data_IF_789512034871
#
_entry.id   IF_789512034871
#
_cell.length_a   1.000
_cell.length_b   1.000
_cell.length_c   1.000
_cell.angle_alpha   90.00
_cell.angle_beta   90.00
_cell.angle_gamma   90.00
#
_symmetry.space_group_name_H-M   'P 1'
#
loop_
_entity.id
_entity.type
_entity.pdbx_description
1 polymer ?
#
# COMPACT_ATOMS: atom_id res chain seq x y z
N UNK A 1 0.84 -6.93 -35.51
CA UNK A 1 1.95 -7.26 -35.16
C UNK A 1 2.72 -7.57 -35.40
N UNK A 2 3.82 -6.24 -35.17
CA UNK A 2 5.10 -6.08 -35.72
C UNK A 2 6.07 -5.48 -34.56
N UNK A 3 6.12 -5.63 -33.35
CA UNK A 3 7.12 -5.74 -32.29
C UNK A 3 7.65 -7.22 -32.02
N UNK A 4 8.20 -7.99 -32.30
CA UNK A 4 8.51 -9.07 -32.48
C UNK A 4 10.19 -9.64 -32.99
N UNK A 5 9.72 -9.06 -34.19
CA UNK A 5 10.59 -9.62 -35.30
C UNK A 5 12.56 -8.34 -35.42
N UNK A 6 12.07 -7.17 -34.08
CA UNK A 6 12.97 -6.54 -34.42
C UNK A 6 14.14 -7.30 -33.79
N UNK A 7 15.42 -7.22 -34.47
CA UNK A 7 16.58 -7.63 -33.63
C UNK A 7 17.67 -7.13 -32.44
N UNK A 8 17.41 -5.86 -32.44
CA UNK A 8 17.27 -4.67 -31.10
C UNK A 8 16.70 -4.74 -30.02
N UNK A 9 15.55 -5.17 -30.24
CA UNK A 9 15.19 -5.61 -28.86
C UNK A 9 15.94 -6.71 -27.96
N UNK A 10 16.08 -6.07 -26.36
CA UNK A 10 16.75 -6.82 -25.51
C UNK A 10 15.23 -7.77 -25.04
N UNK A 11 15.19 -8.73 -25.03
CA UNK A 11 14.36 -9.92 -24.90
C UNK A 11 14.36 -10.42 -23.29
N UNK A 12 15.69 -10.62 -22.86
CA UNK A 12 16.31 -10.90 -21.64
C UNK A 12 15.16 -10.26 -20.50
N UNK A 13 15.07 -10.90 -18.96
CA UNK A 13 13.80 -10.10 -18.39
C UNK A 13 14.33 -8.88 -17.57
N UNK A 14 13.58 -8.51 -16.94
CA UNK A 14 13.14 -6.87 -16.45
C UNK A 14 14.04 -7.53 -14.81
N UNK A 15 15.00 -6.76 -14.99
CA UNK A 15 15.78 -6.52 -13.27
C UNK A 15 14.63 -5.85 -12.35
N UNK A 16 14.73 -6.18 -11.18
CA UNK A 16 13.99 -5.45 -10.41
C UNK A 16 13.94 -4.01 -10.65
N UNK A 17 15.00 -3.01 -10.79
CA UNK A 17 15.40 -1.57 -10.58
C UNK A 17 14.83 -1.33 -12.02
N UNK A 18 14.69 -2.08 -13.07
CA UNK A 18 14.00 -1.59 -14.28
C UNK A 18 12.90 -1.26 -14.07
N UNK A 19 12.01 -2.51 -13.60
CA UNK A 19 10.75 -2.18 -13.11
C UNK A 19 10.29 -1.27 -12.36
N UNK A 20 11.17 -1.14 -11.03
CA UNK A 20 10.67 0.28 -9.89
C UNK A 20 11.05 1.28 -10.88
N UNK A 21 11.59 1.59 -12.15
CA UNK A 21 12.27 2.56 -12.77
C UNK A 21 10.65 3.25 -13.34
N UNK A 22 10.57 1.87 -14.48
CA UNK A 22 9.56 2.39 -14.84
C UNK A 22 7.91 2.79 -14.18
N UNK A 23 7.76 1.49 -12.81
CA UNK A 23 6.58 2.36 -12.68
C UNK A 23 6.58 3.72 -11.66
N UNK A 24 7.99 3.94 -11.40
CA UNK A 24 8.29 5.93 -10.63
C UNK A 24 8.01 6.40 -11.89
N UNK A 25 8.56 6.17 -13.04
CA UNK A 25 8.14 7.09 -14.40
C UNK A 25 6.89 7.23 -13.94
N UNK A 26 6.17 6.03 -14.67
CA UNK A 26 4.38 5.81 -14.91
C UNK A 26 3.54 6.34 -13.98
N UNK A 27 4.06 6.22 -12.48
CA UNK A 27 3.53 7.28 -11.77
C UNK A 27 3.41 8.82 -11.91
N UNK A 28 3.99 9.30 -12.39
CA UNK A 28 4.40 10.79 -12.21
C UNK A 28 4.10 11.49 -13.42
N UNK A 29 3.16 10.53 -14.70
CA UNK A 29 2.52 10.68 -15.23
C UNK A 29 1.17 10.72 -15.14
N UNK A 30 0.12 12.02 -15.39
CA UNK A 30 -0.50 12.01 -15.29
C UNK A 30 -1.82 10.94 -16.51
N UNK A 31 -2.87 10.84 -15.63
CA UNK A 31 -3.65 9.27 -16.27
C UNK A 31 -4.04 9.62 -17.73
N UNK A 32 -3.86 10.39 -18.52
CA UNK A 32 -4.78 10.48 -19.34
C UNK A 32 -3.69 9.46 -21.00
N UNK A 33 -2.79 9.79 -21.47
CA UNK A 33 -1.99 9.15 -22.09
C UNK A 33 -0.49 9.25 -21.69
N UNK A 34 0.11 8.24 -21.17
CA UNK A 34 1.64 7.48 -20.91
C UNK A 34 2.35 7.78 -21.73
N UNK A 35 2.94 8.82 -22.04
CA UNK A 35 4.37 8.37 -23.36
C UNK A 35 5.34 7.92 -23.00
N UNK A 36 4.77 6.57 -23.58
CA UNK A 36 5.66 5.79 -23.65
C UNK A 36 6.94 5.49 -24.44
N UNK A 37 6.61 6.31 -25.45
CA UNK A 37 7.49 6.71 -26.73
C UNK A 37 8.72 7.16 -26.41
N UNK A 38 8.80 8.20 -24.72
CA UNK A 38 9.52 9.12 -24.44
C UNK A 38 9.94 8.23 -22.89
N UNK A 39 9.86 6.97 -22.40
CA UNK A 39 10.03 6.18 -21.82
C UNK A 39 11.06 5.40 -22.14
N UNK A 40 11.07 4.77 -23.46
CA UNK A 40 11.95 4.01 -24.13
C UNK A 40 13.66 4.20 -24.29
N UNK A 41 13.80 5.51 -25.23
CA UNK A 41 14.54 6.12 -25.00
C UNK A 41 15.55 6.10 -23.62
N UNK A 42 15.09 6.35 -22.41
CA UNK A 42 15.51 6.76 -21.15
C UNK A 42 15.56 5.59 -20.51
N UNK A 43 14.94 4.45 -20.64
CA UNK A 43 15.45 3.33 -20.38
C UNK A 43 16.64 2.81 -21.27
N UNK A 44 16.89 3.00 -22.51
CA UNK A 44 17.93 2.42 -22.82
C UNK A 44 19.22 2.86 -22.89
N UNK A 45 19.05 4.85 -22.70
CA UNK A 45 20.69 5.43 -21.56
C UNK A 45 20.43 4.96 -20.47
N UNK A 46 19.73 4.67 -19.69
CA UNK A 46 20.25 4.33 -17.93
C UNK A 46 20.05 2.60 -17.86
N UNK A 47 19.79 2.31 -18.83
CA UNK A 47 20.23 0.70 -18.14
C UNK A 47 20.50 0.16 -19.59
N UNK A 48 21.40 1.09 -21.01
CA UNK A 48 21.99 0.33 -21.80
C UNK A 48 20.95 -1.03 -22.49
N UNK A 49 19.50 -1.09 -22.23
CA UNK A 49 18.66 -1.98 -23.18
C UNK A 49 17.32 -1.56 -23.92
N UNK A 50 17.42 -1.63 -25.29
CA UNK A 50 16.25 -1.56 -26.33
C UNK A 50 15.15 -2.04 -25.77
N UNK A 51 14.57 -1.73 -24.97
CA UNK A 51 13.01 -2.28 -24.67
C UNK A 51 11.87 -2.15 -25.61
N UNK A 52 11.06 -3.46 -25.86
CA UNK A 52 10.23 -2.68 -26.81
C UNK A 52 8.99 -1.59 -25.81
N UNK A 53 8.32 -0.99 -26.84
CA UNK A 53 7.22 -0.03 -25.98
C UNK A 53 5.65 -0.80 -25.27
N UNK A 54 5.66 -2.31 -25.62
CA UNK A 54 4.59 -2.69 -24.94
C UNK A 54 5.57 -4.05 -24.42
N UNK A 55 6.97 -4.31 -23.88
CA UNK A 55 7.12 -4.88 -22.92
C UNK A 55 7.11 -3.91 -21.44
N UNK A 56 7.47 -2.27 -22.10
CA UNK A 56 7.34 -1.21 -20.92
C UNK A 56 5.97 -1.24 -20.49
N UNK A 57 5.44 -0.92 -21.17
CA UNK A 57 3.25 -0.90 -20.73
C UNK A 57 3.06 -2.43 -20.32
N UNK A 58 3.40 -3.45 -20.67
CA UNK A 58 3.14 -5.00 -20.02
C UNK A 58 3.29 -4.31 -18.13
N UNK A 59 5.22 -4.10 -18.20
CA UNK A 59 5.35 -4.18 -16.75
C UNK A 59 4.83 -3.18 -16.16
N UNK A 60 3.97 -1.85 -16.41
CA UNK A 60 3.23 -1.09 -15.25
C UNK A 60 1.88 -1.92 -15.18
N UNK A 61 1.28 -2.11 -16.37
CA UNK A 61 0.16 -3.03 -16.20
C UNK A 61 0.07 -4.20 -15.38
N UNK A 62 1.28 -5.12 -14.89
CA UNK A 62 1.31 -6.16 -14.10
C UNK A 62 1.67 -5.03 -12.96
N UNK A 63 2.40 -4.69 -12.81
CA UNK A 63 2.26 -3.69 -11.36
C UNK A 63 0.80 -2.99 -10.74
N UNK A 64 0.25 -2.66 -11.59
CA UNK A 64 -0.85 -2.44 -11.18
C UNK A 64 -2.26 -2.73 -11.31
N UNK A 65 -2.17 -4.38 -11.40
CA UNK A 65 -2.54 -5.10 -10.99
C UNK A 65 -1.82 -5.45 -9.81
N UNK A 66 -0.93 -5.94 -9.37
CA UNK A 66 -0.64 -6.52 -8.11
C UNK A 66 -0.96 -5.29 -7.30
N UNK A 67 -0.94 -4.33 -7.11
CA UNK A 67 -1.35 -2.96 -6.17
C UNK A 67 -2.86 -3.47 -6.13
N UNK A 68 -3.35 -3.56 -7.22
CA UNK A 68 -4.95 -3.44 -7.05
C UNK A 68 -5.33 -4.69 -6.18
N UNK A 69 -4.73 -5.77 -6.09
CA UNK A 69 -4.69 -7.02 -5.61
C UNK A 69 -4.85 -6.84 -4.11
N UNK A 70 -3.01 -6.10 -3.81
CA UNK A 70 -3.28 -5.56 -2.74
C UNK A 70 -4.36 -4.84 -1.45
N UNK A 71 -4.53 -4.03 -2.33
CA UNK A 71 -5.47 -2.93 -1.55
C UNK A 71 -6.85 -3.80 -1.36
N UNK A 72 -7.06 -4.59 -2.40
CA UNK A 72 -8.59 -5.19 -1.67
C UNK A 72 -8.56 -6.47 -1.01
N UNK A 73 -7.26 -6.92 -0.89
CA UNK A 73 -6.70 -7.49 0.31
C UNK A 73 -6.48 -6.89 1.40
N UNK A 74 -5.90 -5.69 1.48
CA UNK A 74 -5.70 -4.83 2.91
C UNK A 74 -7.24 -4.58 3.21
N UNK A 75 -7.88 -4.38 2.38
CA UNK A 75 -9.50 -3.40 2.49
C UNK A 75 -10.40 -5.22 3.42
N UNK A 76 -10.13 -6.39 2.48
CA UNK A 76 -11.27 -7.84 3.26
C UNK A 76 -10.45 -8.02 4.96
N UNK A 77 -9.22 -7.22 4.69
CA UNK A 77 -8.76 -8.04 6.26
C UNK A 77 -9.10 -7.07 7.49
N UNK A 78 -9.16 -5.64 6.78
CA UNK A 78 -9.70 -4.12 7.92
C UNK A 78 -11.11 -4.98 8.29
N UNK A 79 -11.74 -5.14 7.15
CA UNK A 79 -13.20 -5.59 7.42
C UNK A 79 -13.51 -6.83 8.91
N UNK A 80 -12.22 -7.63 8.72
CA UNK A 80 -12.40 -8.97 9.26
C UNK A 80 -12.16 -8.03 11.19
N UNK A 81 -11.06 -7.52 11.08
CA UNK A 81 -10.50 -6.86 12.50
C UNK A 81 -11.69 -5.84 12.84
N UNK A 82 -12.74 -5.45 12.19
CA UNK A 82 -13.72 -4.86 12.50
C UNK A 82 -14.74 -5.02 13.36
N UNK A 83 -15.12 -6.83 12.37
CA UNK A 83 -15.91 -7.65 12.64
C UNK A 83 -15.30 -8.78 14.13
N UNK A 84 -14.23 -8.77 14.38
CA UNK A 84 -13.56 -9.35 15.51
C UNK A 84 -14.06 -8.33 16.46
N UNK A 85 -13.15 -7.02 16.65
CA UNK A 85 -13.25 -5.89 17.47
C UNK A 85 -14.65 -5.98 17.70
N UNK A 86 -15.72 -6.01 16.66
CA UNK A 86 -17.15 -5.97 17.31
C UNK A 86 -17.77 -6.99 17.68
N UNK A 87 -17.51 -8.05 17.68
CA UNK A 87 -17.31 -9.31 18.44
C UNK A 87 -16.70 -9.15 20.49
N UNK A 88 -15.70 -9.10 19.97
CA UNK A 88 -15.02 -8.68 21.43
C UNK A 88 -15.74 -7.57 22.48
N UNK A 89 -15.96 -6.77 21.93
CA UNK A 89 -16.58 -5.77 22.85
C UNK A 89 -18.16 -6.50 23.35
N UNK A 90 -18.51 -7.18 22.48
CA UNK A 90 -19.70 -7.60 23.06
C UNK A 90 -20.21 -8.57 24.01
N UNK A 91 -18.68 -9.50 23.84
CA UNK A 91 -18.13 -10.12 24.68
C UNK A 91 -17.66 -9.78 26.20
N UNK A 92 -16.83 -8.72 25.99
CA UNK A 92 -16.36 -7.79 27.54
C UNK A 92 -17.71 -7.27 27.76
N UNK A 93 -18.43 -6.54 26.82
CA UNK A 93 -19.68 -6.19 28.06
C UNK A 93 -21.16 -7.35 27.90
N UNK A 94 -21.22 -8.49 28.31
CA UNK A 94 -22.02 -9.24 28.08
C UNK A 94 -23.58 -8.15 28.98
N UNK A 95 -24.61 -7.73 28.05
CA UNK A 95 -25.53 -7.13 28.93
C UNK A 95 -26.19 -7.73 29.69
N UNK A 96 -26.04 -8.83 30.12
CA UNK A 96 -26.64 -9.74 31.18
C UNK A 96 -26.09 -9.19 32.85
N UNK A 97 -25.19 -8.11 33.06
CA UNK A 97 -25.28 -7.59 34.48
C UNK A 97 -26.10 -6.18 34.12
N UNK A 98 -27.18 -6.28 34.94
CA UNK A 98 -27.99 -5.25 34.88
C UNK A 98 -27.67 -4.12 35.72
N UNK A 99 -26.49 -3.38 35.07
CA UNK A 99 -26.29 -1.78 35.97
C UNK A 99 -26.23 -0.88 35.23
N UNK A 100 -26.81 -0.01 35.07
CA UNK A 100 -27.47 1.35 34.30
C UNK A 100 -25.72 1.83 34.01
N UNK A 101 -24.66 1.10 33.34
CA UNK A 101 -23.81 2.39 32.81
C UNK A 101 -23.92 3.41 32.00
N UNK A 102 -23.47 4.44 32.91
CA UNK A 102 -24.17 5.65 31.91
C UNK A 102 -22.76 5.90 30.86
N UNK A 103 -23.26 6.75 29.64
CA UNK A 103 -22.29 7.49 28.77
C UNK A 103 -20.81 7.54 29.23
N UNK A 104 -21.58 8.11 30.60
CA UNK A 104 -19.75 8.48 31.45
C UNK A 104 -18.62 7.88 31.73
N UNK A 105 -19.14 5.97 32.29
CA UNK A 105 -19.06 5.52 33.16
C UNK A 105 -18.17 4.60 31.49
N UNK A 106 -18.70 4.31 30.17
CA UNK A 106 -18.36 3.66 29.10
C UNK A 106 -17.12 4.77 28.40
N UNK A 107 -17.37 6.04 28.99
CA UNK A 107 -16.04 7.29 28.29
C UNK A 107 -14.74 7.10 29.09
N UNK A 108 -14.93 7.11 30.50
CA UNK A 108 -14.21 6.58 31.14
C UNK A 108 -13.07 5.59 31.10
N UNK A 109 -13.92 4.16 30.57
CA UNK A 109 -13.30 2.88 30.81
C UNK A 109 -12.40 3.15 29.33
N UNK A 110 -12.87 3.85 28.14
CA UNK A 110 -12.21 4.18 26.59
C UNK A 110 -10.63 4.83 27.11
N UNK A 111 -10.75 5.96 28.28
CA UNK A 111 -9.50 6.54 28.56
C UNK A 111 -8.65 5.57 29.53
N UNK A 112 -9.21 4.54 30.33
CA UNK A 112 -8.42 3.40 31.02
C UNK A 112 -7.88 2.57 30.20
N UNK A 113 -8.14 1.90 28.68
CA UNK A 113 -7.86 1.16 28.09
C UNK A 113 -6.81 1.93 26.77
N UNK A 114 -7.08 3.17 26.78
CA UNK A 114 -5.65 3.74 26.48
C UNK A 114 -4.07 4.31 26.63
N UNK A 115 -4.42 3.85 28.12
CA UNK A 115 -2.98 4.43 28.50
C UNK A 115 -1.84 3.12 28.74
N UNK A 116 -1.55 3.35 27.27
CA UNK A 116 0.05 2.76 27.19
C UNK A 116 0.37 3.99 26.24
N UNK A 117 2.16 4.30 26.27
CA UNK A 117 2.97 5.12 25.79
C UNK A 117 2.49 6.33 25.68
N UNK A 118 2.31 7.23 26.77
CA UNK A 118 3.63 8.52 26.64
C UNK A 118 3.60 9.13 28.08
N UNK A 119 4.75 8.45 28.66
CA UNK A 119 5.27 9.30 30.00
C UNK A 119 6.23 8.30 30.44
N UNK A 120 7.30 8.37 30.12
CA UNK A 120 8.61 7.96 30.36
C UNK A 120 9.88 8.81 30.02
N UNK A 121 9.45 10.59 30.59
CA UNK A 121 11.08 11.29 30.98
C UNK A 121 10.75 11.96 32.05
N UNK A 122 10.88 11.62 33.20
CA UNK A 122 10.69 12.31 34.47
C UNK A 122 11.85 13.26 34.17
N UNK A 123 11.03 14.76 34.40
CA UNK A 123 11.55 16.10 35.06
C UNK A 123 11.90 15.58 36.19
N UNK A 124 13.39 15.31 36.23
CA UNK A 124 14.62 15.77 37.91
C UNK A 124 14.52 16.89 38.27
N UNK A 125 13.61 17.03 38.85
CA UNK A 125 13.29 18.48 39.66
C UNK A 125 14.82 18.25 41.01
N UNK A 126 15.89 18.83 41.31
CA UNK A 126 16.52 19.42 42.99
C UNK A 126 16.77 20.51 42.57
N UNK A 127 16.30 21.37 43.67
CA UNK A 127 16.48 22.73 44.16
C UNK A 127 17.12 23.85 44.07
#
# INVERSE_FOLDING_TARGET
>A
YWNVLDPHLDHSPYSQEEKNYICEWASKCQDGDKPWKDLQPKMEKKFGKFRSRNSIKNVWNSNKRRTDRLAKEVKRNEDKIEDVTEKMNQLAFPINEVGPFTKQEKLELRYLLNDEDENDKNVDMNL
#
